data_IF_553424090209
#
_entry.id   IF_553424090209
#
_cell.length_a   1.000
_cell.length_b   1.000
_cell.length_c   1.000
_cell.angle_alpha   90.00
_cell.angle_beta   90.00
_cell.angle_gamma   90.00
#
_symmetry.space_group_name_H-M   'P 1'
#
loop_
_entity.id
_entity.type
_entity.pdbx_description
1 polymer ?
#
# COMPACT_ATOMS: atom_id res chain seq x y z
N UNK A 1 -20.52 5.69 11.61
CA UNK A 1 -18.83 5.00 11.42
C UNK A 1 -19.24 4.01 11.86
N UNK A 2 -18.15 2.93 11.21
CA UNK A 2 -18.52 1.42 11.66
C UNK A 2 -17.53 0.92 11.13
N UNK A 3 -17.03 0.00 12.32
CA UNK A 3 -15.98 -0.74 12.29
C UNK A 3 -16.09 -2.12 11.76
N UNK A 4 -15.31 -2.76 10.31
CA UNK A 4 -15.93 -4.23 10.38
C UNK A 4 -14.42 -4.99 9.14
N UNK A 5 -14.29 -5.89 10.43
CA UNK A 5 -12.75 -7.13 9.88
C UNK A 5 -11.40 -5.55 10.15
N UNK A 6 -11.71 -4.74 11.06
CA UNK A 6 -10.48 -3.91 11.47
C UNK A 6 -10.50 -2.76 10.48
N UNK A 7 -11.15 -2.68 9.73
CA UNK A 7 -11.39 -1.25 8.74
C UNK A 7 -12.42 -0.45 9.18
N UNK A 8 -12.32 0.47 9.29
CA UNK A 8 -13.15 1.97 9.42
C UNK A 8 -13.78 2.16 8.81
N UNK A 9 -15.35 2.15 8.04
CA UNK A 9 -15.90 2.73 7.27
C UNK A 9 -16.86 3.76 7.63
N UNK A 10 -16.08 4.87 6.87
CA UNK A 10 -17.56 5.68 7.10
C UNK A 10 -18.87 6.25 5.67
N UNK A 11 -19.49 6.87 6.22
CA UNK A 11 -20.99 7.06 5.50
C UNK A 11 -20.55 7.45 3.90
N UNK A 12 -19.60 8.60 3.82
CA UNK A 12 -18.92 9.28 2.68
C UNK A 12 -17.38 8.31 1.75
N UNK A 13 -17.47 7.40 2.85
CA UNK A 13 -16.40 6.73 1.91
C UNK A 13 -15.13 7.77 1.87
N UNK A 14 -15.04 8.45 2.63
CA UNK A 14 -13.81 9.21 3.16
C UNK A 14 -12.71 8.94 3.85
N UNK A 15 -12.78 7.61 4.57
CA UNK A 15 -11.64 7.27 4.83
C UNK A 15 -10.00 7.53 6.02
N UNK A 16 -11.11 9.00 6.28
CA UNK A 16 -10.14 10.11 6.99
C UNK A 16 -9.92 9.19 8.12
N UNK A 17 -10.75 8.57 9.25
CA UNK A 17 -10.66 8.23 10.74
C UNK A 17 -9.66 6.90 10.46
N UNK A 18 -9.75 5.94 9.44
CA UNK A 18 -9.47 4.76 8.83
C UNK A 18 -7.88 4.90 9.25
N UNK A 19 -7.67 6.38 8.44
CA UNK A 19 -6.01 6.31 8.01
C UNK A 19 -5.78 7.24 9.58
N UNK A 20 -6.44 7.76 10.12
CA UNK A 20 -5.88 8.55 11.67
C UNK A 20 -5.49 7.16 12.41
N UNK A 21 -6.00 6.26 12.42
CA UNK A 21 -6.06 5.09 13.00
C UNK A 21 -4.65 4.51 12.89
N UNK A 22 -4.70 3.94 11.65
CA UNK A 22 -4.01 3.59 10.72
C UNK A 22 -2.16 4.06 11.24
N UNK A 23 -2.30 5.65 10.62
CA UNK A 23 -1.39 6.52 10.93
C UNK A 23 -0.63 5.97 12.72
N UNK A 24 -1.73 5.88 13.41
CA UNK A 24 -1.21 5.73 14.94
C UNK A 24 -0.39 4.28 15.05
N UNK A 25 -0.94 3.30 14.24
CA UNK A 25 -0.27 1.77 14.78
C UNK A 25 0.69 1.80 13.74
N UNK A 26 0.91 2.86 12.70
CA UNK A 26 1.77 2.84 11.84
C UNK A 26 3.43 3.43 13.03
N UNK A 27 2.85 4.52 13.50
CA UNK A 27 3.52 4.81 14.62
C UNK A 27 4.59 4.74 15.52
N UNK A 28 3.39 3.70 16.34
CA UNK A 28 4.17 2.20 17.02
C UNK A 28 5.24 1.07 16.22
N UNK A 29 4.78 0.58 15.21
CA UNK A 29 5.98 0.12 13.87
C UNK A 29 7.18 0.80 14.02
N UNK A 30 6.76 2.26 13.49
CA UNK A 30 8.18 3.05 13.32
C UNK A 30 8.97 2.80 14.51
N UNK A 31 8.17 3.11 15.76
CA UNK A 31 9.17 2.95 16.89
C UNK A 31 10.19 2.17 17.08
N UNK A 32 9.46 0.66 17.01
CA UNK A 32 9.89 -0.60 16.93
C UNK A 32 10.76 -0.86 15.86
N UNK A 33 10.60 -0.59 15.03
CA UNK A 33 11.87 -0.58 13.82
C UNK A 33 13.33 0.46 13.96
N UNK A 34 12.89 1.61 14.31
CA UNK A 34 13.71 1.97 14.69
C UNK A 34 14.52 1.92 15.94
N UNK A 35 14.02 1.41 16.78
CA UNK A 35 14.57 0.81 17.97
C UNK A 35 15.76 -0.25 17.64
N UNK A 36 14.98 -1.40 16.69
CA UNK A 36 15.85 -2.60 16.40
C UNK A 36 16.57 -2.09 15.40
N UNK A 37 16.38 -1.25 14.63
CA UNK A 37 17.92 -0.54 14.31
C UNK A 37 19.04 -0.22 14.51
N UNK A 38 18.47 0.67 15.63
CA UNK A 38 19.76 0.99 16.95
C UNK A 38 20.40 0.26 17.67
N UNK A 39 19.82 -1.06 17.72
CA UNK A 39 20.56 -2.43 18.42
C UNK A 39 21.09 -3.60 17.68
N UNK A 40 20.61 -3.57 16.42
CA UNK A 40 20.88 -4.50 15.48
C UNK A 40 21.28 -3.85 13.97
N UNK A 41 21.41 -4.75 13.29
CA UNK A 41 21.71 -4.41 11.64
C UNK A 41 20.49 -4.09 10.88
N UNK A 42 20.91 -3.58 9.64
CA UNK A 42 19.59 -2.98 8.93
C UNK A 42 19.03 -4.42 8.22
N UNK A 43 19.43 -5.54 7.76
CA UNK A 43 18.30 -6.18 7.74
C UNK A 43 17.56 -6.84 8.74
N UNK A 44 17.69 -7.12 9.92
CA UNK A 44 16.83 -7.06 11.18
C UNK A 44 16.09 -6.07 10.92
N UNK A 45 16.65 -4.87 11.18
CA UNK A 45 15.11 -3.76 11.11
C UNK A 45 14.51 -3.66 9.79
N UNK A 46 14.83 -4.38 8.51
CA UNK A 46 14.30 -4.23 7.63
C UNK A 46 12.73 -5.91 7.79
N UNK A 47 13.47 -6.68 8.10
CA UNK A 47 12.43 -7.65 8.36
C UNK A 47 11.17 -6.99 9.40
N UNK A 48 11.88 -6.16 10.49
CA UNK A 48 10.72 -5.81 11.09
C UNK A 48 9.84 -4.91 10.57
N UNK A 49 10.26 -4.39 9.67
CA UNK A 49 9.20 -3.31 8.89
C UNK A 49 8.43 -3.93 8.09
N UNK A 50 8.82 -5.07 7.52
CA UNK A 50 7.69 -5.40 7.01
C UNK A 50 6.99 -6.10 7.16
N UNK A 51 6.63 -6.99 8.54
CA UNK A 51 6.50 -7.94 9.38
C UNK A 51 5.67 -6.74 10.21
N UNK A 52 5.76 -5.16 10.77
CA UNK A 52 4.81 -4.52 12.06
C UNK A 52 4.78 -3.30 10.98
N UNK A 53 5.02 -2.98 9.82
CA UNK A 53 4.67 -1.44 9.36
C UNK A 53 3.57 -1.94 8.21
N UNK A 54 4.30 -2.91 6.94
CA UNK A 54 4.61 -3.18 5.61
C UNK A 54 3.11 -3.75 5.95
N UNK A 55 2.79 -4.90 6.50
CA UNK A 55 1.78 -5.97 7.03
C UNK A 55 0.51 -5.03 7.52
N UNK A 56 0.56 -4.34 8.42
CA UNK A 56 -0.48 -3.18 8.51
C UNK A 56 -0.92 -2.02 7.46
N UNK A 57 0.10 -1.71 7.06
CA UNK A 57 -0.31 -1.09 5.62
C UNK A 57 -0.93 -1.84 4.63
N UNK A 58 -0.60 -2.96 4.23
CA UNK A 58 -1.26 -3.58 2.89
C UNK A 58 -2.47 -4.27 3.51
N UNK A 59 -3.48 -4.71 4.88
CA UNK A 59 -4.33 -4.95 5.58
C UNK A 59 -5.41 -3.68 4.90
N UNK A 60 -6.24 -4.22 4.06
CA UNK A 60 -7.27 -3.64 3.42
C UNK A 60 -6.83 -2.47 2.23
N UNK A 61 -6.00 -2.72 2.35
CA UNK A 61 -5.35 -1.46 0.99
C UNK A 61 -6.07 -1.28 -0.06
N UNK A 62 -5.96 -2.29 -0.65
CA UNK A 62 -7.24 -2.40 -1.76
C UNK A 62 -8.86 -1.88 -1.70
N UNK A 63 -9.41 -1.90 -0.31
CA UNK A 63 -10.74 -1.13 0.00
C UNK A 63 -10.60 0.42 0.21
N UNK A 64 -9.25 0.89 1.36
CA UNK A 64 -8.99 2.14 1.33
C UNK A 64 -8.15 3.11 0.70
N UNK A 65 -7.37 2.25 0.09
CA UNK A 65 -5.89 3.05 -0.98
C UNK A 65 -5.98 3.75 -2.33
N UNK A 66 -8.18 3.84 -2.47
CA UNK A 66 -8.30 4.63 -3.80
C UNK A 66 -8.66 5.77 -2.70
N UNK A 67 -8.39 6.21 -1.74
CA UNK A 67 -8.80 7.18 -0.47
C UNK A 67 -8.20 8.78 -1.30
N UNK A 68 -8.54 9.83 -0.36
CA UNK A 68 -7.72 10.86 -0.85
C UNK A 68 -6.16 11.25 -1.43
N UNK A 69 -5.84 11.91 -2.04
CA UNK A 69 -4.69 12.21 -1.84
C UNK A 69 -4.08 12.63 -0.88
N UNK A 70 -4.92 13.42 -0.40
CA UNK A 70 -4.67 13.96 1.34
C UNK A 70 -4.25 12.98 1.98
N UNK A 71 -5.18 12.14 2.38
CA UNK A 71 -5.11 11.10 3.08
C UNK A 71 -3.52 9.73 3.15
N UNK A 72 -3.51 9.61 1.72
CA UNK A 72 -2.43 8.86 0.92
C UNK A 72 -0.98 9.66 1.01
N UNK A 73 -1.09 10.78 0.79
CA UNK A 73 0.15 11.76 1.36
C UNK A 73 0.61 11.18 3.04
N UNK A 74 -0.49 11.71 3.56
CA UNK A 74 -0.41 11.49 5.15
C UNK A 74 0.35 9.84 5.57
N UNK A 75 -0.08 9.06 4.91
CA UNK A 75 0.65 7.48 5.11
C UNK A 75 2.25 7.35 4.38
N UNK A 76 2.32 7.99 3.49
CA UNK A 76 3.46 8.31 2.62
C UNK A 76 4.68 9.17 3.56
N UNK A 77 4.80 9.97 4.43
CA UNK A 77 5.41 11.09 4.94
C UNK A 77 5.22 10.38 6.17
N UNK A 78 4.47 9.28 6.80
CA UNK A 78 4.78 8.43 7.78
C UNK A 78 5.28 7.12 6.99
N UNK A 79 5.48 6.66 6.31
CA UNK A 79 6.71 5.89 5.89
C UNK A 79 8.29 6.42 5.46
N UNK A 80 8.15 7.66 5.11
CA UNK A 80 8.97 8.41 4.87
C UNK A 80 9.94 8.59 6.19
N UNK A 81 9.39 8.78 7.31
CA UNK A 81 9.77 8.91 8.88
C UNK A 81 10.07 7.69 9.44
N UNK A 82 9.77 6.26 8.86
CA UNK A 82 10.72 5.47 8.86
C UNK A 82 11.86 4.74 8.17
N UNK A 83 12.18 5.45 7.10
CA UNK A 83 13.56 5.73 6.20
C UNK A 83 14.28 7.26 6.55
N UNK A 84 13.98 7.74 7.44
CA UNK A 84 14.56 9.08 8.24
C UNK A 84 16.05 8.82 8.50
N UNK A 85 16.48 8.25 8.25
CA UNK A 85 18.39 8.68 8.53
C UNK A 85 18.42 9.81 7.65
N UNK A 86 17.44 10.20 6.40
CA UNK A 86 17.70 11.09 5.82
C UNK A 86 17.79 12.63 6.06
N UNK A 87 18.77 13.36 5.72
CA UNK A 87 18.73 14.98 5.87
C UNK A 87 17.19 15.50 5.68
N UNK A 88 17.25 16.49 5.87
CA UNK A 88 16.04 17.79 6.09
C UNK A 88 16.23 18.10 4.47
N UNK A 89 15.25 17.95 3.60
CA UNK A 89 15.13 18.28 2.03
C UNK A 89 15.96 16.98 0.85
N UNK A 90 16.45 15.91 1.83
CA UNK A 90 17.00 14.97 0.72
C UNK A 90 15.81 14.15 0.18
N UNK A 91 16.06 13.81 -1.20
CA UNK A 91 15.06 12.86 -1.74
C UNK A 91 15.21 11.46 -0.89
N UNK A 92 13.81 11.38 -0.32
CA UNK A 92 13.53 9.64 -0.08
C UNK A 92 13.14 9.11 -1.35
N UNK A 93 13.93 9.23 -2.35
CA UNK A 93 13.50 8.47 -3.33
C UNK A 93 14.90 7.02 -3.50
N UNK A 94 16.08 7.40 -3.40
CA UNK A 94 17.01 6.49 -3.43
C UNK A 94 17.04 5.62 -1.93
N UNK A 95 16.29 6.16 -0.71
CA UNK A 95 16.21 5.59 0.48
C UNK A 95 15.20 4.17 0.07
N UNK A 96 14.32 4.25 -0.55
CA UNK A 96 13.13 3.20 -1.03
C UNK A 96 13.99 2.54 -2.46
N UNK A 97 14.97 2.66 -3.08
CA UNK A 97 15.54 1.74 -4.02
C UNK A 97 16.53 1.22 -2.99
N UNK A 98 17.17 1.71 -2.00
CA UNK A 98 18.49 0.76 -1.69
C UNK A 98 17.88 -0.07 -0.64
N UNK A 99 16.51 0.36 0.22
CA UNK A 99 16.25 -0.81 1.10
C UNK A 99 15.31 -1.60 0.00
N UNK A 100 15.02 -1.91 -1.09
CA UNK A 100 13.88 -2.48 -1.36
C UNK A 100 12.32 -2.26 -1.25
N UNK A 101 11.92 -1.38 -0.23
CA UNK A 101 10.90 -1.09 0.14
C UNK A 101 9.49 -0.80 -1.28
N UNK A 102 8.59 -0.78 -1.18
CA UNK A 102 8.06 0.30 -1.77
C UNK A 102 6.94 1.46 -1.03
N UNK A 103 6.56 2.31 -1.76
CA UNK A 103 5.94 3.27 -1.87
C UNK A 103 4.12 2.81 -1.28
N UNK A 104 3.62 3.49 -0.45
CA UNK A 104 2.42 3.07 -0.47
C UNK A 104 1.43 2.93 -1.76
N UNK A 105 1.60 3.98 -2.74
CA UNK A 105 0.70 3.69 -3.93
C UNK A 105 1.33 2.74 -5.04
N UNK A 106 2.66 2.45 -4.60
CA UNK A 106 3.32 1.35 -5.36
C UNK A 106 2.48 -0.50 -5.05
N UNK A 107 2.69 -0.52 -3.71
CA UNK A 107 1.68 -1.44 -3.01
C UNK A 107 0.45 -1.22 -3.42
N UNK A 108 -0.25 -0.30 -3.59
CA UNK A 108 -1.45 -0.35 -4.11
C UNK A 108 -1.83 -0.61 -5.17
N UNK A 109 -1.27 -0.08 -6.20
CA UNK A 109 -1.15 -0.57 -7.81
C UNK A 109 -0.53 -2.62 -8.09
N UNK A 110 0.81 -2.79 -7.46
CA UNK A 110 0.86 -3.92 -7.11
C UNK A 110 -0.05 -5.07 -6.43
N UNK A 111 -0.95 -4.72 -5.35
CA UNK A 111 -2.25 -5.39 -4.84
C UNK A 111 -3.37 -5.65 -6.02
N UNK A 112 -3.86 -4.59 -6.20
CA UNK A 112 -4.94 -4.25 -7.36
C UNK A 112 -4.42 -5.32 -8.72
N UNK A 113 -3.34 -4.82 -9.53
CA UNK A 113 -2.72 -5.61 -10.74
C UNK A 113 -3.18 -7.47 -10.27
N UNK A 114 -2.24 -7.78 -9.14
CA UNK A 114 -2.49 -9.04 -8.32
C UNK A 114 -3.98 -9.59 -8.54
N UNK A 115 -4.91 -8.51 -7.67
CA UNK A 115 -5.77 -9.21 -7.31
C UNK A 115 -6.86 -9.21 -8.41
N UNK A 116 -6.88 -9.08 -9.66
CA UNK A 116 -7.01 -8.77 -11.13
C UNK A 116 -6.42 -10.00 -12.19
N UNK A 117 -5.17 -10.38 -11.64
CA UNK A 117 -4.47 -11.39 -12.27
C UNK A 117 -5.00 -12.76 -12.00
N UNK A 118 -5.46 -12.72 -10.17
CA UNK A 118 -6.03 -13.75 -9.42
C UNK A 118 -7.35 -13.81 -9.47
N UNK A 119 -8.22 -12.80 -10.03
CA UNK A 119 -9.46 -13.54 -10.20
C UNK A 119 -9.38 -13.57 -11.81
N UNK A 120 -8.77 -13.66 -12.04
CA UNK A 120 -8.68 -14.13 -13.87
C UNK A 120 -9.98 -13.89 -14.90
N UNK A 121 -9.77 -11.96 -14.70
CA UNK A 121 -11.16 -11.28 -15.73
C UNK A 121 -11.17 -11.84 -17.17
N UNK A 122 -12.25 -12.42 -17.27
CA UNK A 122 -11.91 -12.65 -19.11
C UNK A 122 -11.58 -11.58 -20.19
N UNK A 123 -11.09 -12.31 -20.79
CA UNK A 123 -9.83 -11.67 -21.96
C UNK A 123 -11.19 -11.51 -23.11
N UNK A 124 -10.70 -10.99 -24.33
CA UNK A 124 -11.88 -10.39 -25.23
C UNK A 124 -11.62 -12.02 -26.31
N UNK A 125 -11.02 -13.02 -25.87
CA UNK A 125 -10.61 -14.04 -26.44
C UNK A 125 -11.76 -15.09 -25.69
N UNK A 126 -12.19 -15.15 -24.42
CA UNK A 126 -13.47 -15.79 -23.95
C UNK A 126 -14.91 -15.23 -24.13
N UNK A 127 -14.95 -13.97 -24.81
CA UNK A 127 -16.28 -13.28 -25.42
C UNK A 127 -16.19 -13.37 -26.40
N UNK A 128 -15.89 -14.04 -27.47
CA UNK A 128 -15.62 -13.97 -28.68
C UNK A 128 -15.17 -15.54 -29.48
N UNK A 129 -16.02 -16.16 -30.35
CA UNK A 129 -15.31 -17.10 -30.72
C UNK A 129 -14.32 -17.08 -32.01
N UNK A 130 -14.26 -15.79 -32.41
CA UNK A 130 -12.94 -15.74 -33.74
C UNK A 130 -12.12 -14.72 -32.84
N UNK A 131 -10.71 -14.85 -33.48
CA UNK A 131 -10.05 -13.92 -33.09
C UNK A 131 -10.16 -12.49 -33.26
N UNK A 132 -10.05 -11.53 -32.91
CA UNK A 132 -10.35 -10.06 -32.28
C UNK A 132 -8.66 -9.52 -32.66
N UNK A 133 -8.70 -8.29 -33.36
CA UNK A 133 -7.27 -7.27 -32.75
C UNK A 133 -7.07 -7.25 -31.22
N UNK A 134 -7.86 -7.50 -30.47
CA UNK A 134 -7.68 -7.38 -28.57
C UNK A 134 -8.12 -8.48 -27.95
N UNK A 135 -7.80 -9.61 -28.94
CA UNK A 135 -8.48 -11.28 -28.17
C UNK A 135 -7.96 -11.25 -26.81
N UNK A 136 -6.42 -10.71 -26.47
CA UNK A 136 -5.87 -10.83 -25.39
C UNK A 136 -6.25 -9.93 -24.11
N UNK A 137 -6.41 -8.71 -24.52
CA UNK A 137 -7.24 -7.80 -23.45
C UNK A 137 -7.74 -7.90 -22.74
N UNK A 138 -7.92 -7.38 -21.73
CA UNK A 138 -8.85 -7.60 -20.31
C UNK A 138 -10.50 -7.00 -20.83
N UNK A 139 -11.22 -7.66 -20.81
CA UNK A 139 -13.13 -7.53 -21.16
C UNK A 139 -13.02 -6.54 -19.96
N UNK A 140 -13.15 -5.25 -19.79
CA UNK A 140 -13.61 -4.31 -19.28
C UNK A 140 -15.50 -4.00 -19.28
N UNK A 141 -16.14 -4.13 -18.77
CA UNK A 141 -17.29 -3.63 -18.87
C UNK A 141 -17.77 -2.42 -19.09
N UNK A 142 -18.41 -1.98 -20.10
CA UNK A 142 -18.84 -0.37 -20.31
C UNK A 142 -19.37 0.79 -19.16
N UNK A 143 -18.82 1.77 -19.17
CA UNK A 143 -19.33 2.76 -18.23
C UNK A 143 -20.37 3.44 -18.71
#
# INVERSE_FOLDING_TARGET
EAKYLGVTIDEDLKWTTHIDNLCRKLGTGLYVVKRIKSISDVPSAKTAYFALFESNLCYGLLVWGNSSAGNLQRVLVTQKRTLADLQPRESCRPAFINLSILTVVSLYVLEAVNCVHERGFPRGCNTHHYNTRRATDFYLPGH
#
